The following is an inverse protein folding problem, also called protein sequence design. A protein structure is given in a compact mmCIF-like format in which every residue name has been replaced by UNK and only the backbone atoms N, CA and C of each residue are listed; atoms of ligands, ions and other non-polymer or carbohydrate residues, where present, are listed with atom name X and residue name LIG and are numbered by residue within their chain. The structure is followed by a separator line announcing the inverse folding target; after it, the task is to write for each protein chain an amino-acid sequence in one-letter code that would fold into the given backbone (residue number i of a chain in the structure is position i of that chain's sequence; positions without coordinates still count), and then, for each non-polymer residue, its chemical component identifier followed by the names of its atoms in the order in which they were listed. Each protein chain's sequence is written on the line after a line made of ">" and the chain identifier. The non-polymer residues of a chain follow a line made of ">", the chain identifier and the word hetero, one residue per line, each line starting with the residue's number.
data_IF_192181605118
#
_entry.id   IF_192181605118
#
_cell.length_a   1.000
_cell.length_b   1.000
_cell.length_c   1.000
_cell.angle_alpha   90.00
_cell.angle_beta   90.00
_cell.angle_gamma   90.00
#
_symmetry.space_group_name_H-M   'P 1'
#
loop_
_entity.id
_entity.type
_entity.pdbx_description
1 polymer ?
#
# COMPACT_ATOMS: atom_id res chain seq x y z
N UNK A 1 -2.95 13.94 5.62
CA UNK A 1 -2.62 15.61 5.61
C UNK A 1 -1.80 16.17 4.95
N UNK A 2 -0.19 15.90 4.88
CA UNK A 2 0.61 16.76 4.76
C UNK A 2 0.83 16.95 2.72
N UNK A 3 0.21 15.58 2.23
CA UNK A 3 0.40 16.08 0.82
C UNK A 3 -1.08 17.02 0.19
N UNK A 4 -1.69 17.08 1.32
CA UNK A 4 -2.68 18.30 0.88
C UNK A 4 -1.83 19.65 0.84
N UNK A 5 -1.15 19.73 0.97
CA UNK A 5 -0.20 20.82 1.65
C UNK A 5 0.41 21.58 0.60
N UNK A 6 0.77 20.09 -0.20
CA UNK A 6 1.75 20.73 -1.48
C UNK A 6 1.00 20.51 -2.79
N UNK A 7 -0.49 20.38 -2.58
CA UNK A 7 -0.86 20.20 -4.29
C UNK A 7 -2.74 19.87 -3.98
N UNK A 8 -3.26 19.81 -5.35
CA UNK A 8 -4.72 19.40 -5.23
C UNK A 8 -4.38 17.84 -5.31
N UNK A 9 -4.71 17.50 -3.77
CA UNK A 9 -4.89 15.56 -3.34
C UNK A 9 -5.94 15.44 -3.63
N UNK A 10 -6.12 14.44 -4.22
CA UNK A 10 -7.41 13.51 -4.68
C UNK A 10 -7.16 11.75 -4.24
N UNK A 11 -7.60 11.18 -3.10
CA UNK A 11 -7.48 10.03 -3.20
C UNK A 11 -8.71 9.15 -2.98
N UNK A 12 -8.25 7.82 -2.98
CA UNK A 12 -9.35 6.58 -2.68
C UNK A 12 -9.86 6.68 -1.57
N UNK A 13 -11.43 6.88 -1.55
CA UNK A 13 -12.22 5.71 -0.60
C UNK A 13 -12.91 5.32 -0.60
N UNK A 14 -13.20 4.18 0.57
CA UNK A 14 -14.06 3.23 0.61
C UNK A 14 -15.06 3.71 1.88
N UNK A 15 -16.16 3.67 1.54
CA UNK A 15 -17.33 3.75 2.76
C UNK A 15 -17.36 2.94 3.69
N UNK A 16 -17.34 3.31 5.00
CA UNK A 16 -17.59 2.48 5.84
C UNK A 16 -18.99 2.06 6.35
N UNK A 17 -19.25 0.89 6.84
CA UNK A 17 -20.70 -0.08 6.81
C UNK A 17 -21.47 1.20 7.97
N UNK A 18 -20.73 1.96 8.98
CA UNK A 18 -21.47 2.88 9.81
C UNK A 18 -21.57 4.27 9.64
N UNK A 19 -22.33 4.52 8.94
CA UNK A 19 -22.76 5.65 8.04
C UNK A 19 -22.57 7.00 9.07
N UNK A 20 -22.53 7.12 9.91
CA UNK A 20 -22.33 8.29 11.10
C UNK A 20 -20.78 7.98 11.50
N UNK A 21 -19.72 6.88 11.22
CA UNK A 21 -18.66 7.12 11.61
C UNK A 21 -17.99 7.44 9.83
N UNK A 22 -18.77 7.00 8.79
CA UNK A 22 -18.15 7.34 7.79
C UNK A 22 -18.78 8.89 7.89
N UNK A 23 -19.15 9.66 8.06
CA UNK A 23 -19.59 11.07 7.63
C UNK A 23 -18.25 11.74 8.76
N UNK A 24 -18.05 11.22 10.07
CA UNK A 24 -16.82 11.91 10.66
C UNK A 24 -15.35 11.78 10.10
N UNK A 25 -15.27 10.94 9.44
CA UNK A 25 -14.23 10.11 8.74
C UNK A 25 -13.80 11.15 7.40
N UNK A 26 -14.99 10.83 7.05
CA UNK A 26 -15.26 11.66 5.74
C UNK A 26 -14.95 13.22 5.57
N UNK A 27 -15.49 13.56 6.71
CA UNK A 27 -15.33 14.94 7.05
C UNK A 27 -13.58 15.45 7.79
N UNK A 28 -12.95 14.14 8.34
CA UNK A 28 -11.91 14.86 9.01
C UNK A 28 -10.88 14.91 7.86
N UNK A 29 -11.18 13.87 7.07
CA UNK A 29 -9.86 13.71 5.85
C UNK A 29 -10.37 15.05 4.61
N UNK A 30 -11.58 15.40 4.55
CA UNK A 30 -11.43 16.78 3.68
C UNK A 30 -11.07 18.19 4.62
N UNK A 31 -11.28 17.83 6.02
CA UNK A 31 -10.58 19.22 6.64
C UNK A 31 -9.43 19.77 6.13
N UNK A 32 -8.02 18.77 5.36
CA UNK A 32 -7.27 18.86 4.79
C UNK A 32 -6.98 19.53 3.56
N UNK A 33 -8.23 19.61 2.80
CA UNK A 33 -8.14 19.65 1.37
C UNK A 33 -8.50 19.32 0.68
N UNK A 34 -7.66 17.57 0.73
CA UNK A 34 -8.27 16.72 -0.38
C UNK A 34 -9.25 16.24 -0.77
N UNK A 35 -9.70 16.03 -1.69
CA UNK A 35 -10.80 15.49 -2.31
C UNK A 35 -10.91 14.16 -2.30
N UNK A 36 -12.10 13.36 -1.61
CA UNK A 36 -12.22 11.97 -2.10
C UNK A 36 -12.96 11.42 -2.80
N UNK A 37 -12.69 10.17 -3.67
CA UNK A 37 -13.90 9.72 -4.25
C UNK A 37 -13.74 8.21 -4.58
N UNK A 38 -14.75 7.65 -4.41
CA UNK A 38 -15.05 6.34 -4.33
C UNK A 38 -14.08 5.54 -4.89
N UNK A 39 -14.03 4.14 -4.45
CA UNK A 39 -12.80 2.99 -4.92
C UNK A 39 -14.52 2.39 -6.26
N UNK A 40 -15.40 2.99 -6.87
CA UNK A 40 -15.63 2.46 -8.35
C UNK A 40 -14.70 2.90 -9.11
N UNK A 41 -15.15 2.62 -11.13
CA UNK A 41 -14.69 2.85 -11.75
C UNK A 41 -14.48 3.67 -12.48
N UNK A 42 -16.18 4.94 -11.83
CA UNK A 42 -15.92 5.79 -12.28
C UNK A 42 -15.05 7.29 -11.12
N UNK A 43 -14.94 6.49 -9.74
CA UNK A 43 -14.07 7.24 -9.08
C UNK A 43 -12.32 7.06 -9.50
N UNK A 44 -11.59 5.81 -9.97
CA UNK A 44 -10.54 5.31 -10.65
C UNK A 44 -10.57 6.18 -11.81
N UNK A 45 -11.43 6.36 -12.86
CA UNK A 45 -11.20 7.02 -14.16
C UNK A 45 -11.42 8.96 -13.33
N UNK A 46 -12.29 9.32 -12.20
CA UNK A 46 -11.88 10.56 -12.08
C UNK A 46 -10.27 10.74 -11.33
N UNK A 47 -9.56 10.05 -10.13
CA UNK A 47 -8.61 10.05 -10.25
C UNK A 47 -7.45 10.11 -10.80
N UNK A 48 -7.11 9.36 -11.79
CA UNK A 48 -6.77 9.40 -13.17
C UNK A 48 -6.63 10.82 -13.93
N UNK A 49 -7.45 11.38 -14.42
CA UNK A 49 -7.98 12.91 -14.76
C UNK A 49 -7.18 13.72 -13.35
N UNK A 50 -7.75 13.24 -12.64
CA UNK A 50 -6.78 14.91 -11.06
C UNK A 50 -5.38 14.37 -11.43
N UNK A 51 -4.89 13.34 -11.69
CA UNK A 51 -3.29 13.07 -11.56
C UNK A 51 -2.78 13.60 -13.17
N UNK A 52 -3.45 13.72 -13.93
CA UNK A 52 -2.67 13.83 -14.97
C UNK A 52 -3.09 15.38 -15.68
N UNK A 53 -3.84 16.10 -14.38
CA UNK A 53 -3.47 17.82 -14.64
C UNK A 53 -2.93 17.88 -13.44
N UNK A 54 -1.71 17.13 -12.90
CA UNK A 54 -0.96 17.48 -12.05
C UNK A 54 -1.51 17.78 -10.46
N UNK A 55 -2.91 16.70 -10.42
CA UNK A 55 -3.30 16.84 -9.23
C UNK A 55 -2.16 15.66 -8.73
N UNK A 56 -2.15 15.74 -6.83
CA UNK A 56 -1.33 14.45 -6.50
C UNK A 56 -2.39 13.53 -5.39
N UNK A 57 -1.96 12.16 -5.32
CA UNK A 57 -2.60 11.00 -5.03
C UNK A 57 -1.83 10.39 -3.81
N UNK A 58 -1.82 9.32 -2.97
CA UNK A 58 -1.59 8.31 -2.52
C UNK A 58 -1.92 7.18 -2.17
N UNK A 59 -1.30 5.98 -2.62
CA UNK A 59 -1.70 4.68 -2.26
C UNK A 59 -1.09 4.14 -1.59
N UNK A 60 -2.01 2.79 -0.95
CA UNK A 60 -1.02 2.22 0.20
C UNK A 60 -1.00 1.01 -0.19
N UNK A 61 0.23 1.09 -1.10
CA UNK A 61 0.69 -0.58 -2.23
C UNK A 61 0.78 -2.14 -1.16
N UNK A 62 0.93 -1.95 -0.20
CA UNK A 62 1.09 -2.99 0.41
C UNK A 62 -0.15 -3.51 1.03
N UNK A 63 -1.10 -3.16 1.13
CA UNK A 63 -2.62 -3.59 1.49
C UNK A 63 -2.77 -4.80 0.55
N UNK A 64 -3.56 -5.76 0.54
CA UNK A 64 -3.79 -6.81 -0.06
C UNK A 64 -5.38 -6.68 -0.75
N UNK A 65 -5.58 -6.50 -1.75
CA UNK A 65 -6.82 -6.57 -2.43
C UNK A 65 -8.08 -7.81 -2.10
N UNK A 66 -9.04 -7.76 -2.03
CA UNK A 66 -10.13 -8.63 -1.98
C UNK A 66 -10.23 -9.80 -2.91
N UNK A 67 -10.30 -8.92 -4.03
CA UNK A 67 -10.61 -9.57 -5.22
C UNK A 67 -9.13 -9.96 -5.85
N UNK A 68 -9.38 -11.66 -6.11
CA UNK A 68 -8.26 -11.88 -6.81
C UNK A 68 -7.89 -11.61 -8.27
N UNK A 69 -8.19 -10.90 -8.83
CA UNK A 69 -7.90 -10.25 -10.19
C UNK A 69 -7.66 -8.73 -10.25
N UNK A 70 -7.04 -8.25 -8.93
CA UNK A 70 -6.99 -7.29 -8.66
C UNK A 70 -5.30 -6.80 -8.23
N UNK A 71 -4.41 -7.92 -8.31
CA UNK A 71 -3.16 -8.32 -8.20
C UNK A 71 -2.64 -9.34 -9.09
N UNK A 72 -1.59 -9.62 -8.60
CA UNK A 72 -0.12 -10.09 -8.61
C UNK A 72 0.25 -10.75 -7.37
N UNK A 73 1.14 -12.26 -7.83
CA UNK A 73 2.02 -12.79 -6.44
C UNK A 73 3.64 -12.18 -7.03
N UNK A 74 4.45 -11.54 -6.30
CA UNK A 74 5.68 -10.74 -6.67
C UNK A 74 6.06 -11.02 -5.48
N UNK A 75 7.72 -10.95 -5.08
CA UNK A 75 8.18 -11.29 -3.86
C UNK A 75 8.05 -9.67 -3.43
N UNK A 76 8.17 -9.85 -1.96
CA UNK A 76 8.50 -9.01 -1.08
C UNK A 76 9.11 -9.54 0.25
N UNK A 77 10.22 -9.39 1.06
CA UNK A 77 11.50 -9.53 1.32
C UNK A 77 11.46 -10.86 1.04
N UNK A 78 11.71 -11.18 -0.33
CA UNK A 78 12.22 -12.78 -1.12
C UNK A 78 11.15 -13.78 -0.86
N UNK A 79 9.94 -13.03 -0.57
CA UNK A 79 8.56 -14.40 -0.21
C UNK A 79 7.53 -13.79 -1.10
N UNK A 80 7.32 -14.48 -2.05
CA UNK A 80 6.02 -14.33 -2.77
C UNK A 80 4.66 -13.62 -1.92
N UNK A 81 3.86 -12.79 -2.70
CA UNK A 81 2.73 -11.84 -1.80
C UNK A 81 2.13 -11.27 -3.05
N UNK A 82 0.56 -11.84 -3.16
CA UNK A 82 -0.74 -10.96 -3.47
C UNK A 82 -0.38 -9.17 -3.31
N UNK A 83 0.42 -9.13 -4.50
CA UNK A 83 -0.08 -6.90 -4.51
C UNK A 83 -0.81 -6.62 -5.30
N UNK A 84 -1.32 -5.56 -4.81
CA UNK A 84 -2.44 -4.61 -5.94
C UNK A 84 -1.42 -3.83 -7.00
N UNK A 85 -2.44 -4.26 -8.17
CA UNK A 85 -1.94 -3.45 -9.47
C UNK A 85 -2.48 -2.21 -9.50
N UNK A 86 -3.16 -1.63 -8.66
CA UNK A 86 -3.76 -0.48 -8.38
C UNK A 86 -2.51 0.85 -8.70
N UNK A 87 -1.70 0.87 -7.66
CA UNK A 87 -0.89 1.62 -7.61
C UNK A 87 -0.01 1.92 -9.65
N UNK A 88 0.42 0.39 -10.10
CA UNK A 88 1.28 0.28 -11.16
C UNK A 88 -0.17 0.85 -12.39
N UNK A 89 -1.21 0.28 -12.22
CA UNK A 89 -2.37 0.81 -13.25
C UNK A 89 -2.36 2.07 -13.35
N UNK A 90 -2.28 2.93 -12.25
CA UNK A 90 -2.53 4.34 -12.22
C UNK A 90 -1.26 5.03 -12.72
N UNK A 91 -0.06 4.42 -12.20
CA UNK A 91 0.85 5.46 -12.99
C UNK A 91 1.03 4.89 -14.53
N UNK A 92 0.85 4.12 -15.28
CA UNK A 92 0.82 3.66 -16.52
C UNK A 92 -0.36 4.60 -17.04
N UNK A 93 -1.73 4.44 -16.32
CA UNK A 93 -2.80 4.86 -17.33
C UNK A 93 -2.26 7.00 -17.04
N UNK A 94 -2.02 7.19 -15.67
CA UNK A 94 -1.72 8.96 -15.51
C UNK A 94 -0.39 9.54 -16.25
N UNK A 95 0.66 9.11 -16.45
CA UNK A 95 1.81 9.35 -16.78
C UNK A 95 2.29 9.64 -15.58
N UNK A 96 1.88 9.95 -14.20
CA UNK A 96 2.57 10.28 -12.65
C UNK A 96 3.75 10.13 -12.58
N UNK A 97 4.50 10.68 -12.35
CA UNK A 97 5.95 10.58 -11.25
C UNK A 97 5.83 10.13 -9.94
N UNK A 98 6.13 8.88 -9.98
CA UNK A 98 5.96 7.92 -8.67
C UNK A 98 6.71 8.32 -7.71
N UNK A 99 6.89 8.61 -6.33
CA UNK A 99 7.39 8.71 -5.27
C UNK A 99 6.76 7.73 -3.79
N UNK A 100 7.61 7.43 -3.78
CA UNK A 100 8.05 6.33 -2.45
C UNK A 100 7.89 7.24 -1.24
N UNK A 101 7.10 6.88 -0.17
CA UNK A 101 7.17 7.82 0.83
C UNK A 101 6.15 7.16 2.55
N UNK A 102 6.91 7.47 3.34
CA UNK A 102 6.58 7.01 5.16
C UNK A 102 6.62 8.21 5.62
N UNK A 103 5.95 8.03 6.44
CA UNK A 103 5.66 8.87 8.10
C UNK A 103 6.67 8.01 9.34
N UNK A 104 7.38 8.21 9.95
CA UNK A 104 8.15 8.23 11.01
C UNK A 104 7.56 8.37 12.69
N UNK A 105 7.24 7.86 13.33
CA UNK A 105 6.94 8.55 14.93
C UNK A 105 8.23 8.63 15.46
N UNK A 106 8.73 9.98 16.05
CA UNK A 106 9.79 10.17 16.77
C UNK A 106 9.45 10.89 17.98
N UNK A 107 10.75 11.03 18.82
CA UNK A 107 10.02 11.33 19.88
C UNK A 107 9.02 12.56 20.50
N UNK A 108 9.68 13.90 19.47
CA UNK A 108 9.03 15.28 19.45
C UNK A 108 7.90 15.06 18.47
N UNK A 109 7.14 13.98 17.39
CA UNK A 109 5.99 13.87 16.08
C UNK A 109 6.61 12.87 15.54
N UNK A 110 6.59 13.54 14.12
CA UNK A 110 6.20 13.07 12.76
C UNK A 110 7.69 13.21 11.90
N UNK A 111 8.12 12.49 11.25
CA UNK A 111 8.58 12.92 10.07
C UNK A 111 8.63 12.14 8.68
N UNK A 112 8.37 13.06 8.06
CA UNK A 112 7.52 11.82 6.88
C UNK A 112 9.04 12.29 6.03
N UNK A 113 9.41 11.10 5.14
CA UNK A 113 10.61 10.50 4.45
C UNK A 113 10.34 10.35 2.85
N UNK A 114 10.81 10.56 1.91
CA UNK A 114 9.97 10.58 0.60
C UNK A 114 11.57 10.28 0.17
N UNK A 115 11.15 9.51 -0.83
CA UNK A 115 12.66 8.83 -2.07
C UNK A 115 11.89 8.85 -3.37
N UNK A 116 12.70 8.48 -4.34
CA UNK A 116 12.47 8.24 -5.82
C UNK A 116 11.99 7.07 -5.62
N UNK A 117 10.96 6.58 -6.88
CA UNK A 117 10.36 5.19 -6.87
C UNK A 117 11.66 4.62 -7.39
N UNK A 118 11.44 3.09 -7.36
CA UNK A 118 12.53 2.04 -8.36
C UNK A 118 12.20 2.44 -9.55
N UNK A 119 12.96 2.29 -10.40
CA UNK A 119 12.98 2.69 -12.10
C UNK A 119 12.16 1.50 -12.55
N UNK A 120 12.28 0.28 -12.04
CA UNK A 120 11.10 -0.97 -12.66
C UNK A 120 10.18 -0.71 -12.31
N UNK A 121 9.65 0.55 -11.85
CA UNK A 121 7.88 0.90 -11.12
C UNK A 121 7.29 1.22 -12.47
N UNK A 122 8.46 2.07 -13.79
CA UNK A 122 7.68 2.61 -14.77
C UNK A 122 7.38 0.82 -15.80
N UNK A 123 7.82 0.17 -15.55
CA UNK A 123 7.89 -1.22 -16.16
C UNK A 123 6.63 -1.37 -17.48
N UNK A 124 6.48 -2.00 -18.25
CA UNK A 124 5.37 -2.44 -19.15
C UNK A 124 4.73 -3.93 -18.55
N UNK A 125 6.09 -4.17 -18.18
CA UNK A 125 5.90 -5.83 -17.33
C UNK A 125 5.10 -5.45 -15.99
N UNK A 126 4.25 -5.97 -15.40
CA UNK A 126 3.22 -5.97 -14.53
C UNK A 126 4.23 -6.15 -13.72
N UNK A 127 4.88 -7.83 -14.18
CA UNK A 127 5.34 -8.34 -12.52
C UNK A 127 6.57 -7.63 -12.01
N UNK A 128 7.62 -6.79 -12.90
CA UNK A 128 8.21 -6.02 -12.69
C UNK A 128 8.12 -4.89 -12.14
N UNK A 129 7.04 -4.29 -12.46
CA UNK A 129 6.39 -3.40 -11.54
C UNK A 129 6.05 -3.27 -10.92
N UNK A 130 5.40 -4.00 -10.49
CA UNK A 130 4.83 -4.79 -9.09
C UNK A 130 5.96 -5.35 -8.02
N UNK A 131 6.94 -5.78 -8.31
CA UNK A 131 8.13 -6.23 -7.52
C UNK A 131 8.86 -5.03 -7.30
N UNK A 132 8.78 -4.10 -8.19
CA UNK A 132 9.75 -2.58 -7.57
C UNK A 132 9.03 -1.74 -6.89
N UNK A 133 7.62 -2.12 -7.02
CA UNK A 133 6.79 -0.91 -5.77
C UNK A 133 7.19 -1.54 -4.44
N UNK A 134 6.85 -3.07 -4.29
CA UNK A 134 7.40 -4.25 -3.14
C UNK A 134 8.58 -3.92 -2.78
N UNK A 135 9.92 -3.76 -3.37
CA UNK A 135 11.51 -3.05 -3.05
C UNK A 135 11.39 -2.01 -2.62
N UNK A 136 10.23 -0.72 -3.30
CA UNK A 136 10.10 0.34 -3.14
C UNK A 136 9.89 0.36 -1.08
N UNK A 137 8.67 -0.42 -0.78
CA UNK A 137 8.42 -0.35 0.61
C UNK A 137 9.29 -1.02 0.93
N UNK A 138 10.00 -2.06 1.19
CA UNK A 138 11.02 -2.63 1.77
C UNK A 138 12.21 -1.72 2.08
N UNK A 139 12.43 -0.86 1.28
CA UNK A 139 13.52 0.12 1.41
C UNK A 139 12.66 1.22 2.41
N UNK A 140 11.38 1.50 2.31
CA UNK A 140 10.97 2.44 3.55
C UNK A 140 11.09 1.58 4.99
N UNK A 141 10.69 0.21 4.64
CA UNK A 141 10.18 -0.10 6.09
C UNK A 141 11.98 -0.50 6.64
N UNK A 142 12.85 -0.18 6.22
CA UNK A 142 14.29 -0.31 6.76
C UNK A 142 14.69 0.78 7.29
N UNK A 143 14.19 1.97 6.99
CA UNK A 143 13.94 2.78 7.81
C UNK A 143 13.80 3.22 9.35
N UNK A 144 12.69 2.12 9.92
CA UNK A 144 12.54 2.23 11.04
C UNK A 144 11.47 0.62 11.05
N UNK A 145 12.03 -0.68 10.95
CA UNK A 145 11.11 -1.69 10.45
C UNK A 145 10.16 -2.43 11.83
N UNK A 146 10.27 -1.71 13.27
CA UNK A 146 9.05 -1.82 14.43
C UNK A 146 8.31 -1.13 13.59
N UNK A 147 7.90 0.34 13.02
CA UNK A 147 6.75 1.24 13.06
C UNK A 147 6.37 0.47 11.63
N UNK A 148 6.41 -0.73 10.75
CA UNK A 148 5.82 -0.72 9.98
C UNK A 148 4.33 -2.29 10.77
N UNK A 149 3.35 -2.51 10.25
CA UNK A 149 2.29 -2.61 10.37
C UNK A 149 2.16 -4.48 10.27
N UNK A 150 3.15 -5.04 10.87
CA UNK A 150 3.25 -6.90 10.78
C UNK A 150 2.15 -7.25 10.68
N UNK A 151 1.40 -7.01 11.96
CA UNK A 151 -0.02 -7.72 12.29
C UNK A 151 -0.82 -7.38 11.11
N UNK A 152 -1.12 -6.53 9.87
CA UNK A 152 -1.54 -6.60 9.23
C UNK A 152 -1.92 -7.93 7.53
N UNK A 153 -0.98 -8.72 8.31
CA UNK A 153 -0.86 -10.07 7.51
C UNK A 153 -0.58 -10.06 6.39
N UNK A 154 0.15 -9.32 5.75
CA UNK A 154 0.54 -8.97 3.98
C UNK A 154 0.63 -10.57 3.58
N UNK A 155 1.01 -11.62 3.81
CA UNK A 155 0.78 -12.68 3.07
C UNK A 155 0.21 -13.80 3.38
N UNK A 156 -1.03 -13.08 3.54
CA UNK A 156 -2.17 -14.25 4.01
C UNK A 156 -3.03 -14.68 2.28
N UNK A 157 -2.60 -13.59 1.46
CA UNK A 157 -2.88 -14.42 -0.27
C UNK A 157 -2.16 -14.85 -0.35
N UNK A 158 -1.74 -15.95 -0.62
CA UNK A 158 -0.97 -17.09 -1.47
C UNK A 158 -1.47 -18.22 -2.02
N UNK A 159 -0.87 -18.37 -3.26
CA UNK A 159 -1.22 -19.44 -4.43
C UNK A 159 -1.84 -20.63 -4.00
N UNK A 160 -2.87 -21.21 -4.23
CA UNK A 160 -2.90 -22.70 -4.33
C UNK A 160 -2.00 -23.95 -3.91
N UNK A 161 -2.31 -24.40 -2.91
CA UNK A 161 -1.07 -25.38 -2.59
C UNK A 161 -0.13 -24.92 -1.71
N UNK A 162 0.55 -23.55 -1.46
CA UNK A 162 1.37 -23.05 -0.87
C UNK A 162 1.18 -23.10 0.50
N UNK A 163 2.00 -23.12 1.68
CA UNK A 163 1.90 -23.40 3.12
C UNK A 163 1.39 -21.37 3.42
N UNK A 164 0.07 -21.59 4.66
CA UNK A 164 -0.14 -20.68 4.92
C UNK A 164 0.71 -20.05 6.19
N UNK A 165 1.66 -18.87 5.87
CA UNK A 165 2.33 -18.12 7.21
C UNK A 165 1.69 -17.72 8.35
N UNK A 166 0.55 -17.97 8.54
CA UNK A 166 -0.23 -17.29 9.56
C UNK A 166 -1.31 -18.81 10.06
N UNK A 167 -0.77 -20.27 9.89
CA UNK A 167 -1.38 -21.26 10.15
C UNK A 167 -0.43 -22.03 11.44
N UNK A 168 -0.80 -21.67 12.44
CA UNK A 168 0.30 -21.87 13.52
C UNK A 168 0.10 -23.14 14.21
N UNK A 169 -0.75 -24.01 13.59
CA UNK A 169 -1.34 -25.38 13.87
C UNK A 169 -0.11 -26.61 13.39
N UNK A 170 0.70 -25.88 12.87
CA UNK A 170 1.47 -26.69 11.88
C UNK A 170 3.15 -26.24 12.69
N UNK A 171 2.93 -25.35 13.70
CA UNK A 171 4.15 -24.70 14.08
C UNK A 171 4.70 -26.10 15.64
N UNK A 172 5.95 -25.97 15.27
CA UNK A 172 6.73 -26.85 16.24
C UNK A 172 6.21 -26.12 17.25
N UNK A 173 5.74 -26.51 18.82
CA UNK A 173 6.08 -26.10 20.19
C UNK A 173 7.24 -25.49 20.20
N UNK A 174 7.66 -24.24 20.87
CA UNK A 174 8.76 -23.88 21.14
C UNK A 174 9.44 -24.95 22.00
N UNK A 175 9.25 -25.76 22.39
CA UNK A 175 9.57 -26.29 23.93
C UNK A 175 10.35 -27.68 22.87
N UNK A 176 10.54 -27.78 21.67
CA UNK A 176 11.31 -28.65 21.22
C UNK A 176 12.68 -28.23 20.76
N UNK A 177 12.86 -26.93 20.63
CA UNK A 177 14.00 -26.09 20.55
C UNK A 177 14.94 -25.89 21.65
N UNK A 178 14.82 -26.34 23.02
CA UNK A 178 15.74 -25.98 23.82
C UNK A 178 16.18 -27.29 24.18
N UNK A 179 15.79 -28.50 23.80
CA UNK A 179 16.02 -29.92 23.57
C UNK A 179 17.45 -29.83 23.19
N UNK A 180 18.06 -29.11 22.41
CA UNK A 180 18.87 -30.04 21.20
C UNK A 180 20.28 -29.11 21.75
N UNK A 181 20.33 -27.95 22.62
CA UNK A 181 21.57 -27.67 22.92
C UNK A 181 22.61 -28.18 24.00
#
# INVERSE_FOLDING_TARGET
>A
MHLATLGNLVALYEPLPLQKLDQLVHRSRQRTGGKLVPTTPRGIAELVRSVRAGGITGILPDQVPSDEKAGLNVPFFGVDCFTASLASNLIRKSGAAPVMGTVLRTPTGFRAVYRPAEPGVLSSDAVEALGAINLGVEKLIAHDDRQYQWQYKRFRCRPRGLVDHYDWSAAPLLDEVSSKS
#
